data_IF_718513380293
#
_entry.id   IF_718513380293
#
_cell.length_a   1.000
_cell.length_b   1.000
_cell.length_c   1.000
_cell.angle_alpha   90.00
_cell.angle_beta   90.00
_cell.angle_gamma   90.00
#
_symmetry.space_group_name_H-M   'P 1'
#
loop_
_entity.id
_entity.type
_entity.pdbx_description
1 polymer ?
#
# COMPACT_ATOMS: atom_id res chain seq x y z
N UNK A 1 -10.95 -9.72 -3.12
CA UNK A 1 -11.03 -10.70 -2.11
C UNK A 1 -10.48 -11.28 -1.31
N UNK A 2 -9.28 -10.35 -0.74
CA UNK A 2 -8.49 -10.65 0.27
C UNK A 2 -8.04 -9.71 1.00
N UNK A 3 -7.50 -8.36 0.08
CA UNK A 3 -7.35 -7.29 0.13
C UNK A 3 -8.93 -6.67 1.13
N UNK A 4 -10.27 -6.51 0.52
CA UNK A 4 -11.18 -6.50 0.95
C UNK A 4 -11.56 -6.91 2.72
N UNK A 5 -11.00 -7.91 2.88
CA UNK A 5 -11.46 -8.22 4.11
C UNK A 5 -9.96 -7.55 4.64
N UNK A 6 -9.07 -7.45 4.42
CA UNK A 6 -8.14 -6.70 5.78
C UNK A 6 -7.98 -5.61 5.60
N UNK A 7 -8.71 -4.77 4.76
CA UNK A 7 -9.48 -3.46 5.11
C UNK A 7 -10.54 -3.19 5.91
N UNK A 8 -11.50 -4.18 5.93
CA UNK A 8 -12.55 -3.77 6.90
C UNK A 8 -12.23 -4.49 8.17
N UNK A 9 -11.55 -5.67 8.37
CA UNK A 9 -10.53 -5.47 9.98
C UNK A 9 -9.70 -4.31 9.79
N UNK A 10 -9.08 -3.59 9.14
CA UNK A 10 -8.35 -2.05 9.36
C UNK A 10 -8.85 -1.24 9.97
N UNK A 11 -10.18 -0.90 9.51
CA UNK A 11 -11.19 0.27 9.51
C UNK A 11 -11.67 -0.23 10.96
N UNK A 12 -12.19 -1.29 11.62
CA UNK A 12 -12.53 -1.23 12.69
C UNK A 12 -11.26 -1.44 13.82
N UNK A 13 -10.42 -1.51 13.62
CA UNK A 13 -9.24 -1.36 14.53
C UNK A 13 -8.52 0.36 14.42
N UNK A 14 -8.93 1.01 13.37
CA UNK A 14 -8.86 2.80 13.16
C UNK A 14 -9.78 3.39 13.91
N UNK A 15 -11.10 2.92 14.40
CA UNK A 15 -12.21 3.39 14.67
C UNK A 15 -11.92 3.10 16.17
N UNK A 16 -11.27 1.90 16.84
CA UNK A 16 -11.33 1.35 18.07
C UNK A 16 -10.34 2.56 18.58
N UNK A 17 -9.10 2.60 17.90
CA UNK A 17 -7.97 3.26 18.40
C UNK A 17 -7.28 4.45 17.39
N UNK A 18 -8.38 5.64 17.19
CA UNK A 18 -8.01 6.85 16.12
C UNK A 18 -7.69 7.40 16.18
N UNK A 19 -6.27 7.78 17.44
CA UNK A 19 -5.31 8.41 17.61
C UNK A 19 -3.87 7.15 17.14
N UNK A 20 -3.93 6.27 17.07
CA UNK A 20 -3.07 5.45 16.31
C UNK A 20 -2.21 5.82 14.85
N UNK A 21 -1.34 6.74 15.25
CA UNK A 21 -0.75 6.98 13.54
C UNK A 21 -0.79 5.43 12.75
N UNK A 22 0.16 4.62 13.01
CA UNK A 22 0.46 3.14 12.41
C UNK A 22 -0.38 2.77 11.83
N UNK A 23 -1.74 2.63 13.11
CA UNK A 23 -2.93 1.66 12.35
C UNK A 23 -3.47 2.93 10.71
N UNK A 24 -3.42 3.66 11.19
CA UNK A 24 -3.94 4.95 10.54
C UNK A 24 -3.55 4.49 8.73
N UNK A 25 -2.14 4.69 8.85
CA UNK A 25 -0.91 4.72 7.47
C UNK A 25 -1.20 3.38 6.85
N UNK A 26 -1.08 2.25 8.19
CA UNK A 26 -1.43 1.00 7.08
C UNK A 26 -2.76 1.18 6.67
N UNK A 27 -4.04 1.47 6.96
CA UNK A 27 -5.36 1.72 6.35
C UNK A 27 -5.19 2.39 4.95
N UNK A 28 -4.87 3.54 5.02
CA UNK A 28 -4.51 4.25 4.09
C UNK A 28 -3.38 3.81 2.63
N UNK A 29 -2.79 3.00 3.17
CA UNK A 29 -1.47 2.16 2.93
C UNK A 29 -2.86 1.03 1.78
N UNK A 30 -3.34 0.24 1.99
CA UNK A 30 -4.56 -0.71 2.43
C UNK A 30 -5.97 -0.36 0.85
N UNK A 31 -5.49 1.21 1.41
CA UNK A 31 -7.21 1.55 0.38
C UNK A 31 -6.50 2.16 -1.18
N UNK A 32 -4.91 2.64 -1.02
CA UNK A 32 -4.42 2.96 -1.74
C UNK A 32 -3.86 1.59 -3.32
N UNK A 33 -3.75 0.77 -2.43
CA UNK A 33 -3.13 -0.37 -2.76
C UNK A 33 -4.55 -1.31 -4.14
N UNK A 34 -5.94 -0.97 -3.02
CA UNK A 34 -7.05 -1.42 -3.40
C UNK A 34 -7.58 -0.72 -4.43
N UNK A 35 -6.90 0.93 -5.06
CA UNK A 35 -7.64 1.79 -6.09
C UNK A 35 -8.17 3.24 -5.17
N UNK A 36 -8.16 2.89 -4.04
CA UNK A 36 -9.30 3.65 -3.70
C UNK A 36 -8.42 4.63 -3.20
N UNK A 37 -7.67 6.02 -4.08
CA UNK A 37 -7.12 7.04 -3.38
C UNK A 37 -7.69 8.24 -2.63
N UNK A 38 -9.04 8.45 -3.56
CA UNK A 38 -9.39 9.57 -2.87
C UNK A 38 -9.58 9.35 -1.41
N UNK A 39 -10.18 8.17 -1.08
CA UNK A 39 -10.15 7.22 0.14
C UNK A 39 -9.22 7.28 1.16
N UNK A 40 -8.04 6.76 0.78
CA UNK A 40 -6.97 6.92 1.05
C UNK A 40 -6.27 8.48 1.78
N UNK A 41 -6.79 9.76 0.69
CA UNK A 41 -5.95 10.90 1.00
C UNK A 41 -7.22 11.29 2.06
N UNK A 42 -8.33 11.16 2.20
CA UNK A 42 -9.76 11.37 3.08
C UNK A 42 -9.19 10.98 4.88
N UNK A 43 -8.81 9.73 4.51
CA UNK A 43 -8.34 9.17 6.33
C UNK A 43 -6.84 10.26 6.53
N UNK A 44 -6.29 10.75 5.79
CA UNK A 44 -5.17 11.80 6.19
C UNK A 44 -5.61 12.85 6.75
N UNK A 45 -6.56 14.04 6.19
CA UNK A 45 -6.97 14.50 5.94
C UNK A 45 -8.26 14.70 7.86
N UNK A 46 -8.95 13.77 7.76
CA UNK A 46 -9.73 13.39 8.68
C UNK A 46 -8.83 13.27 9.82
N UNK A 47 -7.19 12.62 10.14
CA UNK A 47 -6.67 12.18 11.15
C UNK A 47 -6.08 13.45 11.31
N UNK A 48 -5.61 14.49 10.34
CA UNK A 48 -5.06 16.04 10.45
C UNK A 48 -5.99 16.62 11.72
N UNK A 49 -7.44 16.85 10.79
CA UNK A 49 -8.49 17.19 11.47
C UNK A 49 -8.69 16.82 13.40
N UNK A 50 -8.55 15.70 13.48
CA UNK A 50 -8.72 15.03 14.37
C UNK A 50 -7.17 15.21 15.79
N UNK A 51 -6.16 14.99 15.31
CA UNK A 51 -5.19 15.30 16.01
C UNK A 51 -4.65 17.23 16.51
N UNK A 52 -5.59 18.15 15.48
CA UNK A 52 -5.62 19.43 15.71
C UNK A 52 -6.35 19.93 16.75
N UNK A 53 -7.83 18.83 16.90
CA UNK A 53 -8.96 19.15 17.89
C UNK A 53 -8.82 17.97 19.05
N UNK A 54 -7.55 17.10 19.48
CA UNK A 54 -8.10 16.53 20.58
C UNK A 54 -6.63 17.05 20.88
N UNK A 55 -5.20 17.38 20.29
CA UNK A 55 -4.08 17.66 20.83
C UNK A 55 -3.61 18.78 20.79
N UNK A 56 -3.92 19.86 19.68
CA UNK A 56 -3.47 20.36 19.02
C UNK A 56 -2.20 20.11 18.25
N UNK A 57 -2.03 18.98 17.81
CA UNK A 57 -1.05 18.39 17.10
C UNK A 57 -1.11 18.27 15.62
N UNK A 58 -0.21 17.90 15.15
CA UNK A 58 -0.15 18.10 13.28
C UNK A 58 0.50 16.36 13.10
N UNK A 59 -0.04 15.56 11.99
CA UNK A 59 0.53 14.39 11.53
C UNK A 59 2.07 14.50 11.60
N UNK A 60 2.68 13.52 11.66
CA UNK A 60 4.31 12.89 11.85
C UNK A 60 4.48 13.54 10.45
N UNK A 61 5.86 13.50 9.75
CA UNK A 61 6.73 14.09 8.67
C UNK A 61 6.54 12.57 8.18
N UNK A 62 6.34 11.38 8.95
CA UNK A 62 6.31 10.00 8.21
C UNK A 62 5.01 9.85 7.32
N UNK A 63 4.15 10.40 8.42
CA UNK A 63 2.89 10.40 7.65
C UNK A 63 2.39 11.34 6.52
N UNK A 64 2.84 12.62 6.64
CA UNK A 64 2.84 13.56 5.61
C UNK A 64 3.32 13.09 4.16
N UNK A 65 4.66 12.61 4.53
CA UNK A 65 5.37 11.55 3.32
C UNK A 65 4.60 10.34 2.62
N UNK A 66 4.29 9.90 3.21
CA UNK A 66 3.17 9.39 2.78
C UNK A 66 1.94 9.57 1.90
N UNK A 67 1.33 10.14 2.56
CA UNK A 67 0.44 11.59 2.23
C UNK A 67 0.87 11.91 0.46
N UNK A 68 1.89 13.06 0.33
CA UNK A 68 2.72 13.38 -0.26
C UNK A 68 3.17 12.19 -1.81
N UNK A 69 2.96 10.65 -1.71
CA UNK A 69 3.79 9.71 -2.30
C UNK A 69 2.24 9.25 -2.92
N UNK A 70 1.46 9.31 -1.97
CA UNK A 70 -0.12 9.30 -2.82
C UNK A 70 -0.81 9.72 -3.68
N UNK A 71 -0.22 11.03 -3.26
CA UNK A 71 -0.61 12.19 -4.57
C UNK A 71 0.33 12.28 -5.79
N UNK A 72 1.61 11.57 -5.89
CA UNK A 72 2.32 11.61 -6.88
C UNK A 72 2.48 10.19 -7.70
N UNK A 73 1.56 9.32 -7.06
CA UNK A 73 1.44 8.25 -7.35
C UNK A 73 0.22 7.88 -8.72
N UNK A 74 -0.12 9.53 -9.46
CA UNK A 74 -1.13 9.28 -10.89
C UNK A 74 -0.71 9.00 -12.21
N UNK A 75 0.67 8.38 -12.13
CA UNK A 75 1.04 7.47 -12.89
C UNK A 75 2.44 6.86 -12.89
N UNK A 76 2.44 5.67 -12.34
CA UNK A 76 3.68 4.46 -12.89
C UNK A 76 3.33 3.55 -13.68
N UNK A 77 3.89 3.46 -14.87
CA UNK A 77 3.72 1.94 -15.86
C UNK A 77 3.94 0.92 -15.21
N UNK A 78 2.56 0.20 -14.99
CA UNK A 78 3.16 -1.22 -14.61
C UNK A 78 4.51 -1.89 -15.90
N UNK A 79 5.37 -2.25 -15.15
CA UNK A 79 6.13 -3.11 -15.95
C UNK A 79 5.48 -3.92 -16.53
N UNK A 80 5.45 -4.49 -17.66
CA UNK A 80 4.86 -5.26 -17.99
C UNK A 80 5.40 -6.66 -17.42
N UNK A 81 4.62 -7.72 -17.36
CA UNK A 81 5.17 -8.87 -16.28
C UNK A 81 6.00 -9.97 -17.23
N UNK A 82 7.36 -9.65 -17.70
CA UNK A 82 8.04 -9.90 -18.59
C UNK A 82 8.20 -11.71 -17.95
N UNK A 83 7.47 -12.51 -18.74
CA UNK A 83 7.52 -13.80 -18.71
C UNK A 83 8.89 -14.32 -18.47
N UNK A 84 8.52 -14.90 -17.35
CA UNK A 84 9.69 -15.94 -17.03
C UNK A 84 9.50 -16.98 -18.19
N UNK A 85 10.37 -16.83 -19.28
CA UNK A 85 10.62 -17.16 -20.37
C UNK A 85 11.18 -18.57 -20.32
N UNK A 86 10.87 -19.31 -20.26
CA UNK A 86 11.07 -21.36 -20.13
C UNK A 86 11.94 -21.70 -20.52
N UNK A 87 13.27 -20.91 -19.78
CA UNK A 87 14.92 -21.72 -20.77
C UNK A 87 15.05 -22.80 -18.94
N UNK A 88 14.98 -24.02 -19.50
CA UNK A 88 15.42 -25.01 -18.95
C UNK A 88 14.96 -26.15 -19.74
N UNK A 89 14.93 -26.37 -20.55
CA UNK A 89 14.37 -27.21 -21.56
C UNK A 89 15.95 -26.97 -22.95
N UNK A 90 16.46 -28.07 -22.41
CA UNK A 90 18.03 -28.75 -23.07
C UNK A 90 18.62 -29.68 -22.43
N UNK A 91 18.16 -30.42 -22.44
CA UNK A 91 19.15 -31.58 -22.27
C UNK A 91 19.59 -31.96 -23.17
N UNK A 92 20.86 -32.24 -22.63
CA UNK A 92 22.12 -32.51 -23.90
C UNK A 92 22.44 -33.95 -23.55
N UNK A 93 22.33 -34.86 -24.76
CA UNK A 93 22.19 -36.20 -25.14
C UNK A 93 23.58 -36.48 -25.65
N UNK A 94 24.05 -37.86 -24.74
CA UNK A 94 25.46 -38.35 -24.92
C UNK A 94 25.72 -38.88 -26.35
N UNK A 95 27.16 -39.07 -26.34
CA UNK A 95 27.67 -39.58 -27.42
C UNK A 95 29.15 -39.74 -26.89
N UNK A 96 29.12 -41.20 -27.22
CA UNK A 96 30.98 -41.42 -27.47
C UNK A 96 31.59 -41.47 -28.59
N UNK A 97 33.13 -41.57 -28.18
CA UNK A 97 33.84 -41.53 -29.25
C UNK A 97 35.45 -41.28 -28.40
N UNK A 98 36.73 -42.44 -28.39
CA UNK A 98 36.42 -44.06 -28.88
C UNK A 98 37.56 -44.45 -28.04
#
# INVERSE_FOLDING_TARGET
GRAAVAVDGLRDLVERHPLRERLRAAWMNSLHQSGRQAEALAVYDDYRLLLARELGLEPSPAMAALYRAMLGRGRTPRPPAGTRDTVRGAALPAAPRD
#
